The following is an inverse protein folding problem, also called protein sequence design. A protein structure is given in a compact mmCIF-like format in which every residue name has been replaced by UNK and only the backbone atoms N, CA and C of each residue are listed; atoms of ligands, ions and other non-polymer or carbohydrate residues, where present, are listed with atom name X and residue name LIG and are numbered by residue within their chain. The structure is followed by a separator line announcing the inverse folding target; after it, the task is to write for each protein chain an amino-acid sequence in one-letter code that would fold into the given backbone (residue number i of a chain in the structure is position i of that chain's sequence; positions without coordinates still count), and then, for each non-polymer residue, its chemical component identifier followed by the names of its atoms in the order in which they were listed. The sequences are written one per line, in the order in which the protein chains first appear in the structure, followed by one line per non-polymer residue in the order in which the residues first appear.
data_IF_729079852055
#
_entry.id   IF_729079852055
#
_cell.length_a   1.000
_cell.length_b   1.000
_cell.length_c   1.000
_cell.angle_alpha   90.00
_cell.angle_beta   90.00
_cell.angle_gamma   90.00
#
_symmetry.space_group_name_H-M   'P 1'
#
loop_
_entity.id
_entity.type
_entity.pdbx_description
1 polymer ?
#
# COMPACT_ATOMS: atom_id res chain seq x y z
N UNK A 1 -13.68 28.80 -16.62
CA UNK A 1 -13.80 27.47 -16.44
C UNK A 1 -13.14 27.40 -15.14
N UNK A 2 -14.47 27.71 -13.67
CA UNK A 2 -14.53 26.93 -12.73
C UNK A 2 -15.84 27.12 -11.86
N UNK A 3 -16.61 26.44 -12.38
CA UNK A 3 -17.84 26.16 -11.30
C UNK A 3 -17.59 25.27 -9.96
N UNK A 4 -17.39 26.09 -8.60
CA UNK A 4 -17.36 25.16 -7.44
C UNK A 4 -17.67 23.61 -7.38
N UNK A 5 -18.71 23.63 -8.44
CA UNK A 5 -19.35 21.91 -8.32
C UNK A 5 -18.67 21.18 -9.54
N UNK A 6 -17.20 20.97 -10.19
CA UNK A 6 -16.85 20.64 -10.67
C UNK A 6 -15.59 19.68 -9.79
N UNK A 7 -15.86 18.33 -9.83
CA UNK A 7 -15.45 17.16 -9.52
C UNK A 7 -13.42 17.09 -10.06
N UNK A 8 -12.71 17.33 -9.61
CA UNK A 8 -11.35 17.61 -10.15
C UNK A 8 -10.58 16.21 -8.97
N UNK A 9 -9.29 16.08 -9.49
CA UNK A 9 -7.90 15.02 -8.59
C UNK A 9 -6.94 15.87 -8.95
N UNK A 10 -6.44 15.86 -8.01
CA UNK A 10 -4.93 16.40 -7.69
C UNK A 10 -3.66 15.55 -7.55
N UNK A 11 -2.78 15.71 -8.83
CA UNK A 11 -1.92 14.52 -9.47
C UNK A 11 -0.90 14.82 -8.17
N UNK A 12 -0.94 13.54 -7.43
CA UNK A 12 0.03 13.51 -6.28
C UNK A 12 1.23 12.91 -6.11
N UNK A 13 1.34 12.22 -7.36
CA UNK A 13 2.55 11.33 -7.78
C UNK A 13 2.90 11.47 -9.50
N UNK A 14 4.10 11.53 -9.73
CA UNK A 14 4.38 11.43 -10.97
C UNK A 14 4.34 10.19 -12.12
N UNK A 15 3.98 9.21 -11.46
CA UNK A 15 4.14 7.85 -12.15
C UNK A 15 1.98 8.32 -12.95
N UNK A 16 1.43 8.14 -11.74
CA UNK A 16 0.21 8.60 -11.74
C UNK A 16 -0.51 9.67 -12.81
N UNK A 17 0.61 10.46 -12.73
CA UNK A 17 0.49 11.70 -14.14
C UNK A 17 0.24 11.46 -15.47
N UNK A 18 1.20 10.48 -15.34
CA UNK A 18 1.30 10.28 -16.78
C UNK A 18 0.29 9.17 -17.03
N UNK A 19 -0.17 8.38 -16.41
CA UNK A 19 -0.56 7.17 -16.69
C UNK A 19 -2.83 7.67 -16.91
N UNK A 20 -2.78 8.32 -15.78
CA UNK A 20 -4.60 8.95 -16.03
C UNK A 20 -4.85 10.04 -16.34
N UNK A 21 -3.35 11.06 -17.18
CA UNK A 21 -3.59 12.09 -17.89
C UNK A 21 -4.83 11.76 -19.08
N UNK A 22 -5.69 12.61 -19.64
CA UNK A 22 -6.61 12.61 -20.20
C UNK A 22 -7.97 11.42 -19.70
N UNK A 23 -7.22 10.97 -18.83
CA UNK A 23 -8.27 9.84 -18.67
C UNK A 23 -9.45 10.50 -17.57
N UNK A 24 -9.14 11.58 -16.84
CA UNK A 24 -9.85 11.61 -15.54
C UNK A 24 -10.35 13.33 -15.85
N UNK A 25 -10.82 14.25 -14.74
CA UNK A 25 -10.51 15.60 -14.84
C UNK A 25 -9.31 15.77 -13.97
N UNK A 26 -8.54 16.65 -14.04
CA UNK A 26 -7.31 16.76 -13.00
C UNK A 26 -7.17 18.37 -13.09
N UNK A 27 -6.08 18.70 -11.81
CA UNK A 27 -5.88 20.06 -11.91
C UNK A 27 -4.12 20.06 -12.40
N UNK A 28 -4.18 20.40 -13.69
CA UNK A 28 -3.28 20.33 -14.56
C UNK A 28 -1.90 21.51 -14.49
N UNK A 29 -1.33 20.17 -12.79
CA UNK A 29 -0.30 21.14 -12.08
C UNK A 29 0.89 19.91 -11.94
N UNK A 30 2.13 20.47 -12.68
CA UNK A 30 3.15 19.44 -12.64
C UNK A 30 3.50 19.02 -11.16
N UNK A 31 4.17 18.04 -10.83
CA UNK A 31 4.25 16.99 -9.26
C UNK A 31 5.16 18.48 -9.00
N UNK A 32 6.32 19.02 -9.63
CA UNK A 32 6.62 19.85 -8.65
C UNK A 32 6.11 21.05 -7.99
N UNK A 33 5.34 21.84 -8.53
CA UNK A 33 4.14 22.44 -8.30
C UNK A 33 3.03 21.98 -7.53
N UNK A 34 2.48 21.12 -7.34
CA UNK A 34 1.92 20.14 -6.36
C UNK A 34 2.52 20.31 -4.98
N UNK A 35 3.92 19.92 -5.10
CA UNK A 35 4.45 19.88 -3.58
C UNK A 35 4.95 21.24 -2.96
N UNK A 36 5.09 22.26 -4.25
CA UNK A 36 4.87 23.66 -3.30
C UNK A 36 3.49 23.96 -3.03
N UNK A 37 2.64 23.78 -3.85
CA UNK A 37 1.18 23.28 -3.00
C UNK A 37 0.38 22.63 -2.09
N UNK A 38 1.64 21.94 -1.88
CA UNK A 38 0.79 20.79 -0.68
C UNK A 38 0.36 21.67 0.16
N UNK A 39 0.98 22.53 1.30
CA UNK A 39 0.64 22.98 2.85
C UNK A 39 -0.74 23.54 2.29
N UNK A 40 -1.22 24.23 0.83
CA UNK A 40 -2.05 24.94 0.48
C UNK A 40 -3.44 23.87 0.74
N UNK A 41 -2.99 22.23 -0.34
CA UNK A 41 -4.37 21.79 -0.12
C UNK A 41 -4.19 20.91 1.09
N UNK A 42 -3.43 20.82 1.97
CA UNK A 42 -3.77 20.28 3.09
C UNK A 42 -4.59 21.52 3.78
N UNK A 43 -4.36 22.80 4.11
CA UNK A 43 -5.06 23.91 4.47
C UNK A 43 -6.40 23.93 4.03
N UNK A 44 -6.65 23.70 2.86
CA UNK A 44 -7.80 24.26 2.43
C UNK A 44 -8.52 22.81 2.53
N UNK A 45 -8.35 21.65 2.86
CA UNK A 45 -8.99 20.39 3.02
C UNK A 45 -9.35 18.91 2.20
N UNK A 46 -7.90 19.56 0.68
CA UNK A 46 -8.90 18.90 -0.27
C UNK A 46 -7.49 17.85 -0.53
N UNK A 47 -7.21 17.08 0.43
CA UNK A 47 -6.57 15.31 0.83
C UNK A 47 -7.16 14.54 0.19
N UNK A 48 -8.27 14.78 0.41
CA UNK A 48 -9.44 14.00 -0.42
C UNK A 48 -10.10 13.40 -1.90
N UNK A 49 -8.98 15.08 -2.24
CA UNK A 49 -9.04 15.06 -4.35
C UNK A 49 -7.29 14.16 -4.08
N UNK A 50 -7.09 14.27 -3.58
CA UNK A 50 -5.58 13.46 -4.20
C UNK A 50 -5.95 11.89 -4.77
N UNK A 51 -4.75 11.86 -5.98
CA UNK A 51 -5.02 10.60 -6.78
C UNK A 51 -5.01 9.44 -6.05
N UNK A 52 -4.17 9.56 -4.93
CA UNK A 52 -3.68 8.23 -4.26
C UNK A 52 -4.57 7.79 -3.31
N UNK A 53 -5.40 8.81 -2.83
CA UNK A 53 -6.63 8.52 -1.92
C UNK A 53 -8.02 7.97 -2.21
N UNK A 54 -7.82 8.18 -3.67
CA UNK A 54 -9.57 7.69 -4.87
C UNK A 54 -8.76 6.43 -5.71
N UNK A 55 -7.53 5.87 -5.48
CA UNK A 55 -7.01 4.63 -6.55
C UNK A 55 -7.64 3.22 -5.51
N UNK A 56 -8.57 2.67 -6.31
CA UNK A 56 -8.64 1.46 -5.60
C UNK A 56 -7.88 0.52 -6.62
N UNK A 57 -7.20 -0.73 -6.17
CA UNK A 57 -6.36 -1.98 -6.95
C UNK A 57 -7.18 -2.51 -7.29
N UNK A 58 -7.43 -3.25 -8.72
CA UNK A 58 -8.26 -4.61 -8.95
C UNK A 58 -6.68 -5.78 -9.05
N UNK A 59 -6.97 -6.73 -8.95
CA UNK A 59 -5.97 -7.73 -9.18
C UNK A 59 -6.71 -8.40 -9.66
N UNK A 60 -6.41 -8.42 -11.08
CA UNK A 60 -6.68 -9.63 -12.06
C UNK A 60 -6.39 -11.13 -12.94
N UNK A 61 -4.70 -11.46 -12.33
CA UNK A 61 -4.50 -12.15 -12.61
C UNK A 61 -2.88 -13.05 -11.39
N UNK A 62 -3.36 -13.78 -10.87
CA UNK A 62 -2.21 -14.15 -9.87
C UNK A 62 -1.31 -15.75 -9.97
N UNK A 63 -0.30 -16.24 -9.82
CA UNK A 63 0.03 -17.40 -10.10
C UNK A 63 1.55 -17.81 -9.23
N UNK A 64 1.46 -18.27 -8.26
CA UNK A 64 1.82 -18.72 -7.73
C UNK A 64 3.02 -19.70 -7.57
N UNK A 65 3.10 -20.10 -8.89
CA UNK A 65 4.25 -21.50 -9.19
C UNK A 65 4.20 -22.16 -8.36
N UNK A 66 4.65 -23.64 -8.19
CA UNK A 66 5.01 -24.46 -7.73
C UNK A 66 5.61 -24.66 -6.51
N UNK A 67 6.19 -23.05 -6.42
CA UNK A 67 7.32 -23.64 -5.11
C UNK A 67 6.90 -22.88 -4.16
N UNK A 68 6.92 -23.43 -2.57
CA UNK A 68 6.31 -23.16 -1.35
C UNK A 68 7.60 -22.66 -0.94
N UNK A 69 7.35 -21.55 -0.15
CA UNK A 69 8.03 -20.40 0.44
C UNK A 69 8.11 -20.59 2.04
N UNK A 70 9.32 -20.10 2.47
CA UNK A 70 9.32 -20.36 3.87
C UNK A 70 8.44 -19.65 4.39
N UNK A 71 8.11 -19.86 5.83
CA UNK A 71 7.35 -18.92 6.73
C UNK A 71 8.00 -18.01 7.23
N UNK A 72 7.34 -16.81 7.41
CA UNK A 72 7.92 -15.63 8.00
C UNK A 72 8.65 -15.69 9.12
N UNK A 73 10.22 -15.37 9.39
CA UNK A 73 10.66 -15.53 10.60
C UNK A 73 10.18 -15.41 11.46
N UNK A 74 10.38 -16.27 12.51
CA UNK A 74 9.61 -15.96 14.19
C UNK A 74 9.35 -14.26 14.78
N UNK A 75 10.64 -14.21 14.92
CA UNK A 75 11.23 -12.60 15.42
C UNK A 75 10.63 -11.36 14.18
N UNK A 76 10.17 -11.61 12.93
CA UNK A 76 9.23 -10.83 12.50
C UNK A 76 7.55 -10.85 12.79
N UNK A 77 7.13 -12.20 13.05
CA UNK A 77 5.99 -12.49 13.40
C UNK A 77 5.65 -11.84 15.10
N UNK A 78 6.75 -12.23 15.84
CA UNK A 78 6.60 -11.57 16.93
C UNK A 78 6.23 -9.81 17.68
N UNK A 79 7.18 -9.61 16.70
CA UNK A 79 7.31 -7.98 16.29
C UNK A 79 6.17 -7.65 15.78
N UNK A 80 5.10 -8.31 15.00
CA UNK A 80 3.73 -7.79 14.53
C UNK A 80 2.93 -7.78 15.29
N UNK A 81 2.74 -9.09 16.10
CA UNK A 81 2.05 -9.36 17.51
C UNK A 81 1.67 -8.47 18.68
N UNK A 82 3.88 -7.79 18.63
CA UNK A 82 3.63 -6.96 19.62
C UNK A 82 2.69 -5.61 19.33
N UNK A 83 3.18 -5.07 18.07
CA UNK A 83 2.32 -3.93 17.59
C UNK A 83 1.04 -3.75 17.35
N UNK A 84 0.83 -5.03 17.06
CA UNK A 84 -1.18 -5.34 16.98
C UNK A 84 -1.53 -5.13 19.04
N UNK A 85 -0.89 -5.85 19.34
CA UNK A 85 -1.38 -5.74 21.30
C UNK A 85 -0.97 -4.07 21.52
N UNK A 86 0.07 -3.71 21.50
CA UNK A 86 0.14 -2.24 21.30
C UNK A 86 -0.79 -1.31 21.20
N UNK A 87 -0.89 -1.42 19.74
CA UNK A 87 -2.35 -0.37 18.75
C UNK A 87 -3.65 -0.90 19.08
N UNK A 88 -3.82 -1.32 20.32
CA UNK A 88 -4.69 -2.46 21.02
C UNK A 88 -5.85 -2.87 19.31
N UNK A 89 -5.27 -3.57 18.65
CA UNK A 89 -5.60 -4.40 17.71
C UNK A 89 -6.89 -5.30 18.00
N UNK A 90 -8.25 -4.83 17.37
CA UNK A 90 -9.44 -5.90 17.46
C UNK A 90 -9.39 -7.00 17.91
N UNK A 91 -7.98 -7.31 16.85
CA UNK A 91 -8.23 -9.31 17.04
C UNK A 91 -7.40 -9.47 18.73
N UNK A 92 -6.59 -8.49 19.16
CA UNK A 92 -5.89 -8.53 20.54
C UNK A 92 -6.92 -8.44 21.70
N UNK A 93 -7.60 -8.16 21.77
CA UNK A 93 -8.63 -7.87 23.02
C UNK A 93 -8.80 -8.58 23.84
N UNK A 94 -9.09 -9.84 23.43
CA UNK A 94 -9.52 -11.56 23.87
C UNK A 94 -8.03 -12.25 23.45
N UNK A 95 -7.91 -13.38 24.66
CA UNK A 95 -6.76 -14.03 24.31
C UNK A 95 -7.25 -14.93 23.24
N UNK A 96 -8.26 -15.31 23.37
CA UNK A 96 -8.49 -16.41 21.84
C UNK A 96 -7.86 -15.47 20.47
N UNK A 97 -8.25 -14.67 20.88
CA UNK A 97 -8.31 -13.84 19.38
C UNK A 97 -6.28 -13.58 19.06
N UNK A 98 -6.37 -13.01 20.30
CA UNK A 98 -4.83 -12.69 20.27
C UNK A 98 -3.76 -14.41 19.64
N UNK A 99 -4.31 -15.23 20.88
CA UNK A 99 -3.57 -16.63 19.99
C UNK A 99 -3.57 -16.80 18.82
N UNK A 100 -4.91 -16.83 18.05
CA UNK A 100 -5.42 -16.62 16.87
C UNK A 100 -4.55 -16.18 15.64
N UNK A 101 -4.44 -14.87 16.07
CA UNK A 101 -3.01 -13.90 15.17
C UNK A 101 -1.89 -13.97 15.53
N UNK A 102 -1.63 -14.48 16.23
CA UNK A 102 -0.37 -15.42 17.13
C UNK A 102 0.43 -16.79 15.84
N UNK A 103 -1.04 -17.31 15.88
CA UNK A 103 -1.01 -18.41 14.58
C UNK A 103 -0.56 -17.74 13.51
N UNK A 104 -1.39 -17.21 12.57
CA UNK A 104 -1.53 -16.82 11.46
C UNK A 104 -0.90 -15.85 11.05
N UNK A 105 0.28 -15.59 12.14
CA UNK A 105 1.27 -14.58 11.85
C UNK A 105 2.53 -15.40 11.65
N UNK A 106 2.83 -16.30 12.59
CA UNK A 106 3.66 -17.51 12.41
C UNK A 106 3.69 -18.75 11.34
N UNK A 107 2.21 -18.74 10.90
CA UNK A 107 1.96 -19.60 9.49
C UNK A 107 2.20 -18.16 8.34
N UNK A 108 2.45 -17.29 8.35
CA UNK A 108 2.50 -16.24 7.21
C UNK A 108 3.85 -16.53 6.46
N UNK A 109 3.60 -16.95 4.96
CA UNK A 109 4.07 -17.48 3.62
C UNK A 109 4.66 -15.94 2.74
N UNK A 110 5.99 -15.31 2.85
CA UNK A 110 6.29 -14.33 1.68
C UNK A 110 6.67 -15.50 0.23
N UNK A 111 5.92 -15.14 -1.02
CA UNK A 111 6.36 -15.50 -2.26
C UNK A 111 6.80 -14.61 -2.57
N UNK A 112 8.19 -14.99 -3.31
CA UNK A 112 8.75 -14.15 -4.16
C UNK A 112 8.59 -15.00 -6.10
N UNK A 113 8.05 -14.74 -6.68
CA UNK A 113 7.29 -14.61 -7.94
C UNK A 113 7.70 -14.16 -9.11
N UNK A 114 7.84 -15.17 -10.31
CA UNK A 114 8.80 -14.68 -11.32
C UNK A 114 7.65 -12.75 -12.03
N UNK A 115 8.49 -12.62 -13.09
CA UNK A 115 7.93 -11.37 -13.38
C UNK A 115 7.11 -11.65 -14.15
N UNK A 116 5.85 -10.74 -14.03
CA UNK A 116 4.63 -10.35 -14.86
C UNK A 116 3.29 -12.20 -14.33
N UNK A 117 3.83 -12.37 -12.79
CA UNK A 117 2.69 -13.67 -12.33
C UNK A 117 1.84 -12.66 -12.01
N UNK A 118 1.50 -11.72 -11.22
CA UNK A 118 0.90 -10.76 -11.39
C UNK A 118 0.55 -9.57 -11.40
N UNK A 119 -1.08 -9.28 -12.28
CA UNK A 119 -1.42 -8.66 -12.82
C UNK A 119 -2.40 -7.50 -12.28
N UNK A 120 -2.12 -6.46 -12.06
CA UNK A 120 -3.17 -5.29 -11.12
C UNK A 120 -3.17 -4.30 -12.76
N UNK A 121 -4.81 -4.00 -12.60
CA UNK A 121 -5.05 -2.48 -12.78
C UNK A 121 -6.19 -1.66 -11.43
N UNK A 122 -4.88 -0.36 -11.88
CA UNK A 122 -5.75 0.94 -11.26
C UNK A 122 -6.84 1.67 -11.50
N UNK A 123 -7.76 1.72 -10.53
CA UNK A 123 -8.77 2.34 -11.12
C UNK A 123 -9.22 3.67 -10.16
N UNK A 124 -10.05 5.02 -10.52
CA UNK A 124 -10.47 5.54 -9.45
C UNK A 124 -12.12 5.30 -8.92
N UNK A 125 -12.06 5.19 -7.74
CA UNK A 125 -13.61 4.43 -7.29
C UNK A 125 -14.48 5.16 -7.94
N UNK A 126 -14.30 6.70 -8.09
CA UNK A 126 -15.56 7.28 -8.61
C UNK A 126 -15.71 7.39 -10.46
N UNK A 127 -14.90 6.69 -10.73
CA UNK A 127 -14.89 6.43 -12.36
C UNK A 127 -14.47 5.22 -13.49
N UNK A 128 -16.13 4.98 -13.92
CA UNK A 128 -16.16 3.95 -14.57
C UNK A 128 -15.32 3.89 -15.67
N UNK A 129 -14.36 3.01 -15.99
CA UNK A 129 -13.58 2.91 -17.49
C UNK A 129 -12.05 3.82 -17.07
N UNK A 130 -11.82 4.68 -16.07
CA UNK A 130 -10.56 5.07 -15.26
C UNK A 130 -9.24 3.65 -15.27
N UNK A 131 -9.39 3.12 -16.18
CA UNK A 131 -8.46 2.00 -15.94
C UNK A 131 -6.99 2.07 -16.63
N UNK A 132 -5.94 2.04 -15.43
CA UNK A 132 -4.26 1.90 -15.94
C UNK A 132 -3.95 1.13 -15.11
N UNK A 133 -2.32 0.73 -15.65
CA UNK A 133 -1.70 -0.48 -14.83
C UNK A 133 -0.79 0.24 -14.28
N UNK A 134 -0.47 -0.11 -13.09
CA UNK A 134 0.45 0.41 -12.04
C UNK A 134 1.83 -0.04 -12.20
N UNK A 135 2.96 1.17 -12.49
CA UNK A 135 4.42 0.58 -13.28
C UNK A 135 5.04 -0.26 -12.33
N UNK A 136 4.55 -0.46 -11.03
CA UNK A 136 5.09 -2.07 -10.05
C UNK A 136 3.94 -2.81 -9.89
N UNK A 137 4.31 -3.67 -10.11
CA UNK A 137 3.54 -5.06 -9.80
C UNK A 137 2.77 -4.46 -7.83
N UNK A 138 1.76 -4.66 -7.85
CA UNK A 138 1.24 -4.75 -6.33
C UNK A 138 1.39 -5.60 -5.68
N UNK A 139 1.56 -5.47 -4.37
CA UNK A 139 1.60 -6.75 -3.06
C UNK A 139 -0.13 -7.21 -3.12
N UNK A 140 0.19 -8.38 -3.36
CA UNK A 140 -0.84 -9.57 -2.62
C UNK A 140 -0.60 -10.11 -1.67
N UNK A 141 -1.86 -9.58 -0.66
CA UNK A 141 -2.40 -10.49 0.57
C UNK A 141 -3.18 -11.21 0.70
N UNK A 142 -3.19 -12.71 0.96
CA UNK A 142 -4.52 -13.14 0.69
C UNK A 142 -4.29 -13.87 2.12
N UNK A 143 -5.66 -14.03 2.68
CA UNK A 143 -6.11 -14.07 4.02
C UNK A 143 -6.89 -15.66 3.99
N UNK A 144 -6.40 -16.51 4.78
CA UNK A 144 -7.18 -17.54 5.28
C UNK A 144 -7.48 -17.45 6.73
N UNK A 145 -8.60 -18.33 7.60
CA UNK A 145 -8.97 -18.49 8.62
C UNK A 145 -7.28 -18.62 9.99
N UNK A 146 -6.46 -18.69 9.53
CA UNK A 146 -4.98 -19.53 10.18
C UNK A 146 -3.84 -19.34 8.86
N UNK A 147 -4.22 -18.37 8.30
CA UNK A 147 -2.87 -18.42 7.71
C UNK A 147 -2.65 -16.94 6.81
N UNK A 148 -1.88 -16.76 6.40
CA UNK A 148 -1.55 -15.32 5.48
C UNK A 148 -0.59 -15.95 4.36
N UNK A 149 -0.83 -14.99 2.78
CA UNK A 149 0.15 -15.28 2.00
C UNK A 149 0.36 -13.99 1.70
N UNK A 150 1.89 -13.61 1.55
CA UNK A 150 2.39 -12.21 0.88
C UNK A 150 3.03 -12.44 -0.16
N UNK A 151 2.04 -12.31 -1.39
CA UNK A 151 3.08 -12.50 -2.92
C UNK A 151 3.65 -10.99 -3.28
N UNK A 152 4.96 -11.16 -4.37
CA UNK A 152 5.92 -10.12 -4.49
C UNK A 152 6.59 -10.45 -5.44
N UNK A 153 6.25 -9.83 -7.24
CA UNK A 153 7.11 -9.86 -7.80
C UNK A 153 8.93 -9.92 -7.52
N UNK A 154 10.00 -10.06 -7.91
CA UNK A 154 11.04 -10.25 -8.09
C UNK A 154 11.30 -9.11 -8.34
N UNK A 155 11.21 -8.71 -9.61
CA UNK A 155 11.44 -7.48 -10.02
C UNK A 155 11.13 -6.36 -8.85
N UNK A 156 9.90 -5.75 -8.45
CA UNK A 156 8.86 -4.95 -7.02
C UNK A 156 9.43 -5.31 -6.09
N UNK A 157 10.13 -6.61 -5.73
CA UNK A 157 9.93 -6.49 -4.32
C UNK A 157 11.00 -5.81 -3.25
N UNK A 158 11.64 -4.73 -4.10
CA UNK A 158 12.18 -3.87 -3.15
C UNK A 158 11.35 -3.18 -2.43
N UNK A 159 10.77 -2.42 -3.54
CA UNK A 159 9.67 -1.29 -3.73
C UNK A 159 8.91 -1.55 -2.85
N UNK A 160 7.87 -3.00 -3.10
CA UNK A 160 6.71 -3.23 -2.49
C UNK A 160 7.09 -3.35 -0.88
N UNK A 161 8.39 -4.05 -0.70
CA UNK A 161 9.03 -4.11 0.45
C UNK A 161 9.12 -3.03 1.46
N UNK A 162 9.17 -2.05 0.61
CA UNK A 162 9.44 -0.65 1.34
C UNK A 162 8.54 0.16 1.47
N UNK A 163 7.40 0.21 0.84
CA UNK A 163 6.43 0.78 0.71
C UNK A 163 5.10 0.12 0.84
N UNK A 164 4.86 -0.66 -0.16
CA UNK A 164 3.45 -1.59 -0.40
C UNK A 164 3.29 -2.34 1.04
N UNK A 165 4.34 -2.99 1.33
CA UNK A 165 4.11 -4.44 2.39
C UNK A 165 4.42 -3.76 3.66
N UNK A 166 4.64 -2.79 3.86
CA UNK A 166 3.79 -2.09 5.69
C UNK A 166 2.76 -1.92 5.75
N UNK A 167 2.11 -1.08 4.65
CA UNK A 167 0.69 -1.34 4.53
C UNK A 167 -0.85 -2.65 4.45
N UNK A 168 -0.25 -3.56 4.04
CA UNK A 168 -1.43 -4.15 3.72
C UNK A 168 -1.27 -5.37 4.97
N UNK A 169 -0.38 -5.46 5.78
CA UNK A 169 -0.47 -6.21 7.03
C UNK A 169 -0.74 -5.63 8.39
N UNK A 170 -0.28 -4.18 8.09
CA UNK A 170 -1.16 -3.07 8.94
C UNK A 170 -2.81 -3.16 8.58
N UNK A 171 -3.38 -3.29 7.66
CA UNK A 171 -4.40 -3.31 7.27
C UNK A 171 -5.01 -4.95 7.86
N UNK A 172 -4.47 -5.38 7.97
CA UNK A 172 -4.63 -7.05 8.40
C UNK A 172 -4.83 -6.79 9.84
N UNK A 173 -3.73 -6.52 10.60
CA UNK A 173 -3.87 -6.63 11.93
C UNK A 173 -4.72 -5.52 12.59
N UNK A 174 -5.02 -4.63 12.05
CA UNK A 174 -6.62 -3.39 12.46
C UNK A 174 -7.56 -4.18 12.10
N UNK A 175 -7.52 -4.70 11.05
CA UNK A 175 -8.90 -5.22 10.86
C UNK A 175 -9.98 -6.02 11.93
N UNK A 176 -10.77 -5.27 12.21
CA UNK A 176 -11.61 -5.68 13.37
C UNK A 176 -12.55 -7.42 12.52
N UNK A 177 -12.40 -8.31 13.01
CA UNK A 177 -12.86 -9.99 12.58
C UNK A 177 -14.52 -9.80 12.64
N UNK A 178 -15.48 -8.98 13.72
CA UNK A 178 -16.96 -8.65 13.76
C UNK A 178 -17.48 -7.51 12.99
N UNK A 179 -16.22 -7.16 11.95
CA UNK A 179 -16.63 -5.59 11.09
C UNK A 179 -17.09 -6.18 9.72
N UNK A 180 -18.40 -6.74 9.27
CA UNK A 180 -18.26 -6.88 7.83
C UNK A 180 -18.73 -6.13 6.82
N UNK A 181 -17.94 -4.75 7.10
CA UNK A 181 -18.52 -3.90 6.20
C UNK A 181 -16.96 -3.78 5.58
N UNK A 182 -15.98 -4.17 6.31
CA UNK A 182 -14.81 -3.99 5.87
C UNK A 182 -14.43 -2.90 5.96
N UNK A 183 -14.78 -1.98 7.08
CA UNK A 183 -14.20 -0.74 7.13
C UNK A 183 -12.76 -0.75 7.61
N UNK A 184 -11.92 0.07 6.75
CA UNK A 184 -10.60 -0.05 6.98
C UNK A 184 -10.57 1.29 8.33
N UNK A 185 -9.84 0.71 9.13
CA UNK A 185 -9.63 1.22 10.56
C UNK A 185 -8.78 2.26 10.02
N UNK A 186 -8.35 3.41 10.05
CA UNK A 186 -7.88 4.77 9.77
C UNK A 186 -6.08 3.97 10.67
N UNK A 187 -5.35 3.22 10.17
CA UNK A 187 -4.14 2.74 10.17
C UNK A 187 -3.16 3.63 10.53
N UNK A 188 -2.63 4.77 11.04
CA UNK A 188 -1.87 5.66 11.72
C UNK A 188 -0.41 5.40 11.78
N UNK A 189 0.44 6.11 10.24
CA UNK A 189 1.44 6.30 9.81
C UNK A 189 2.42 5.73 10.73
N UNK A 190 2.65 6.14 11.65
CA UNK A 190 3.46 5.52 13.16
C UNK A 190 3.80 4.02 12.97
N UNK A 191 2.63 3.20 13.03
CA UNK A 191 2.31 1.83 12.65
C UNK A 191 2.84 1.18 11.43
N UNK A 192 2.50 2.17 10.47
CA UNK A 192 3.16 1.56 9.07
C UNK A 192 4.78 1.93 9.13
N UNK A 193 5.30 2.83 9.82
CA UNK A 193 6.41 3.38 10.32
C UNK A 193 7.16 1.81 10.82
N UNK A 194 6.77 1.68 11.66
CA UNK A 194 7.44 0.57 12.95
C UNK A 194 7.29 -0.75 12.12
N UNK A 195 6.17 -1.34 11.10
CA UNK A 195 6.28 -2.45 10.74
C UNK A 195 6.96 -2.11 9.61
N UNK A 196 7.22 -1.25 8.61
CA UNK A 196 8.36 -0.83 7.94
C UNK A 196 9.55 -1.63 8.67
N UNK A 197 9.71 -0.77 9.80
CA UNK A 197 11.09 -1.23 10.66
C UNK A 197 11.34 -3.12 10.55
N UNK A 198 10.71 -3.77 11.29
CA UNK A 198 10.48 -5.17 10.84
C UNK A 198 10.70 -5.67 9.48
N UNK A 199 10.26 -5.64 8.33
CA UNK A 199 10.39 -6.04 6.97
C UNK A 199 11.44 -5.20 6.29
N UNK A 200 12.52 -4.67 7.00
CA UNK A 200 13.62 -3.80 6.46
C UNK A 200 14.69 -4.79 6.20
N UNK A 201 15.04 -4.90 4.84
CA UNK A 201 16.50 -4.91 4.12
C UNK A 201 17.28 -4.03 4.59
N UNK A 202 18.56 -4.41 4.61
CA UNK A 202 19.52 -3.56 4.52
C UNK A 202 19.61 -2.39 3.64
N UNK A 203 18.67 -1.25 3.28
CA UNK A 203 18.98 -0.27 2.36
C UNK A 203 20.22 0.82 1.82
N UNK A 204 21.38 0.18 2.15
CA UNK A 204 21.91 0.58 2.14
C UNK A 204 22.78 1.13 0.11
N UNK A 205 22.14 0.44 -0.51
CA UNK A 205 22.37 0.85 -2.02
C UNK A 205 21.72 0.23 -3.06
N UNK A 206 20.11 0.92 -2.86
CA UNK A 206 19.26 0.84 -3.60
C UNK A 206 18.77 1.16 -4.97
N UNK A 207 19.18 0.37 -6.17
CA UNK A 207 18.79 0.48 -7.59
C UNK A 207 17.57 1.18 -7.55
N UNK A 208 16.75 0.98 -7.09
CA UNK A 208 14.89 1.32 -6.77
C UNK A 208 14.41 2.46 -5.98
N UNK A 209 15.66 3.52 -5.87
CA UNK A 209 15.40 4.20 -4.51
C UNK A 209 14.43 5.49 -5.31
N UNK A 210 14.78 5.93 -6.22
CA UNK A 210 13.93 6.56 -6.88
C UNK A 210 12.19 6.68 -7.37
N UNK A 211 12.06 5.31 -7.39
CA UNK A 211 11.13 4.71 -7.36
C UNK A 211 10.11 4.66 -5.67
N UNK A 212 11.00 4.37 -4.66
CA UNK A 212 10.81 4.49 -3.14
C UNK A 212 10.35 6.17 -3.05
N UNK A 213 11.22 7.11 -3.85
CA UNK A 213 10.60 8.24 -3.46
C UNK A 213 9.74 8.85 -4.10
N UNK A 214 9.23 8.15 -5.47
CA UNK A 214 8.55 8.85 -5.82
C UNK A 214 7.33 8.15 -5.27
N UNK A 215 6.81 7.20 -4.75
CA UNK A 215 5.79 5.77 -3.86
C UNK A 215 5.02 7.03 -2.81
N UNK A 216 6.54 7.13 -1.80
CA UNK A 216 6.34 7.83 -0.80
C UNK A 216 5.97 9.70 -0.60
N UNK A 217 5.88 9.59 -1.97
CA UNK A 217 5.30 11.09 -2.18
C UNK A 217 7.26 12.12 -2.10
N UNK A 218 8.06 11.98 -2.23
CA UNK A 218 9.09 12.94 -2.15
C UNK A 218 9.80 12.55 -3.64
N UNK A 219 10.44 13.77 -4.16
CA UNK A 219 10.87 14.53 -5.05
C UNK A 219 12.40 14.34 -5.06
N UNK A 220 12.95 13.92 -6.25
CA UNK A 220 14.20 14.37 -5.67
C UNK A 220 14.86 16.06 -6.15
N UNK A 221 15.69 16.37 -5.31
CA UNK A 221 16.31 17.86 -5.06
C UNK A 221 16.69 18.33 -6.22
N UNK A 222 17.29 17.30 -7.02
CA UNK A 222 17.88 17.46 -8.13
C UNK A 222 17.36 18.15 -9.57
N UNK A 223 15.96 18.07 -9.19
CA UNK A 223 14.93 18.74 -10.59
C UNK A 223 14.57 20.01 -10.30
N UNK A 224 14.51 20.62 -8.43
CA UNK A 224 14.20 21.71 -8.08
C UNK A 224 15.59 23.04 -8.97
#
# INVERSE_FOLDING_TARGET
MCSASTNFYVMDREDYQTKFRHKIPVLDIDQTTFWLLQPFFLWAGHEDRYLKANLASIHTKFDSGPVVPPYMHELRAKGLLRLAVHYKSPQTLNAAGRNSLARTLNRTRIYYLRDNSISSHLKIKSIEGSQARPSYPEVVVLQGDDYMEICLEKRSAEVATAVQLPVEPARVLMADPMDESKSIWPVGGTLIGFIRTIFRINNHNLPSIKMILDEEGIVDVGKL
#
